data_IF_773168082966
#
_entry.id   IF_773168082966
#
_cell.length_a   1.000
_cell.length_b   1.000
_cell.length_c   1.000
_cell.angle_alpha   90.00
_cell.angle_beta   90.00
_cell.angle_gamma   90.00
#
_symmetry.space_group_name_H-M   'P 1'
#
loop_
_entity.id
_entity.type
_entity.pdbx_description
1 polymer ?
#
# COMPACT_ATOMS: atom_id res chain seq x y z
N UNK A 1 -28.49 1.79 -23.00
CA UNK A 1 -27.49 1.77 -23.55
C UNK A 1 -26.21 1.00 -22.92
N UNK A 2 -25.75 0.19 -23.98
CA UNK A 2 -24.73 -0.94 -23.91
C UNK A 2 -23.26 -0.16 -23.85
N UNK A 3 -23.13 -0.39 -22.79
CA UNK A 3 -21.62 0.00 -22.79
C UNK A 3 -20.85 -0.68 -22.52
N UNK A 4 -19.89 -0.79 -24.01
CA UNK A 4 -18.50 -1.83 -24.76
C UNK A 4 -17.21 -1.24 -24.03
N UNK A 5 -16.85 -2.00 -23.27
CA UNK A 5 -15.60 -1.59 -22.79
C UNK A 5 -14.33 -1.63 -23.82
N UNK A 6 -13.14 -1.18 -23.52
CA UNK A 6 -11.86 -1.27 -23.55
C UNK A 6 -11.64 -2.75 -23.75
N UNK A 7 -10.62 -3.60 -24.68
CA UNK A 7 -10.44 -4.86 -24.59
C UNK A 7 -9.50 -5.32 -23.88
N UNK A 8 -8.56 -4.24 -23.37
CA UNK A 8 -7.78 -4.27 -22.19
C UNK A 8 -8.98 -4.41 -20.75
N UNK A 9 -9.50 -4.37 -20.19
CA UNK A 9 -10.50 -4.22 -19.73
C UNK A 9 -10.97 -6.18 -19.85
N UNK A 10 -11.88 -6.16 -20.56
CA UNK A 10 -12.24 -7.64 -21.31
C UNK A 10 -11.20 -8.30 -20.30
N UNK A 11 -9.58 -8.17 -20.86
CA UNK A 11 -8.89 -9.05 -20.89
C UNK A 11 -8.21 -9.06 -19.48
N UNK A 12 -8.74 -8.41 -18.64
CA UNK A 12 -8.50 -8.54 -16.99
C UNK A 12 -8.71 -10.01 -16.17
N UNK A 13 -7.70 -10.62 -15.66
CA UNK A 13 -8.03 -11.62 -15.00
C UNK A 13 -9.22 -11.53 -14.24
N UNK A 14 -9.72 -12.65 -13.69
CA UNK A 14 -10.03 -12.59 -12.55
C UNK A 14 -9.45 -11.73 -11.03
N UNK A 15 -10.12 -11.43 -9.93
CA UNK A 15 -9.22 -10.98 -8.94
C UNK A 15 -9.38 -11.87 -7.48
N UNK A 16 -8.18 -13.03 -7.55
CA UNK A 16 -8.66 -14.37 -6.82
C UNK A 16 -8.60 -13.57 -5.43
N UNK A 17 -8.48 -12.14 -4.93
CA UNK A 17 -8.51 -12.29 -3.79
C UNK A 17 -10.30 -11.85 -3.05
N UNK A 18 -10.85 -11.70 -4.16
CA UNK A 18 -12.55 -11.43 -4.40
C UNK A 18 -13.00 -12.70 -3.91
N UNK A 19 -12.37 -13.41 -5.18
CA UNK A 19 -13.26 -14.91 -4.74
C UNK A 19 -13.05 -15.85 -3.37
N UNK A 20 -11.56 -15.15 -2.84
CA UNK A 20 -11.44 -15.52 -1.34
C UNK A 20 -11.94 -15.35 -0.46
N UNK A 21 -12.36 -13.53 -0.43
CA UNK A 21 -13.14 -12.79 0.71
C UNK A 21 -14.12 -13.23 0.24
N UNK A 22 -14.82 -13.76 -0.73
CA UNK A 22 -16.59 -14.64 -0.46
C UNK A 22 -16.77 -16.04 -0.04
N UNK A 23 -15.40 -16.63 -0.27
CA UNK A 23 -15.32 -17.94 0.46
C UNK A 23 -15.15 -17.79 1.97
N UNK A 24 -14.37 -17.05 2.45
CA UNK A 24 -14.70 -16.49 3.88
C UNK A 24 -15.77 -15.75 4.60
N UNK A 25 -16.21 -15.36 3.90
CA UNK A 25 -17.66 -14.66 4.19
C UNK A 25 -18.63 -15.84 4.04
N UNK A 26 -18.51 -17.03 3.01
CA UNK A 26 -19.72 -18.15 3.67
C UNK A 26 -19.55 -18.94 4.70
N UNK A 27 -17.96 -19.14 4.62
CA UNK A 27 -17.72 -20.09 5.59
C UNK A 27 -17.60 -19.39 7.38
N UNK A 28 -17.70 -18.05 7.33
CA UNK A 28 -17.90 -17.06 8.76
C UNK A 28 -19.34 -17.49 8.63
N UNK A 29 -20.34 -17.38 7.98
CA UNK A 29 -22.40 -17.17 8.17
C UNK A 29 -22.37 -18.87 8.42
N UNK A 30 -21.45 -19.66 8.47
CA UNK A 30 -21.92 -21.24 8.67
C UNK A 30 -21.19 -21.51 9.99
N UNK A 31 -20.82 -20.55 10.81
CA UNK A 31 -19.96 -20.70 11.67
C UNK A 31 -18.46 -21.61 11.79
N UNK A 32 -17.70 -21.40 10.83
CA UNK A 32 -16.70 -22.03 10.61
C UNK A 32 -15.76 -21.36 10.91
N UNK A 33 -14.84 -22.19 12.02
CA UNK A 33 -13.58 -21.33 12.72
C UNK A 33 -12.52 -21.24 11.31
N UNK A 34 -12.10 -20.65 11.57
CA UNK A 34 -11.65 -19.58 10.16
C UNK A 34 -10.04 -19.38 10.12
N UNK A 35 -8.95 -19.85 10.23
CA UNK A 35 -7.45 -19.96 10.03
C UNK A 35 -6.82 -18.86 8.81
N UNK A 36 -6.66 -17.44 8.98
CA UNK A 36 -6.38 -17.26 7.67
C UNK A 36 -4.62 -16.57 7.67
N UNK A 37 -4.83 -17.64 6.76
CA UNK A 37 -3.71 -17.06 6.04
C UNK A 37 -3.32 -17.20 4.32
N UNK A 38 -4.05 -16.44 3.94
CA UNK A 38 -4.67 -15.97 2.73
C UNK A 38 -4.05 -14.54 2.00
N UNK A 39 -4.16 -13.89 3.20
CA UNK A 39 -3.41 -12.42 3.02
C UNK A 39 -2.32 -12.31 3.66
N UNK A 40 -1.63 -11.73 2.74
CA UNK A 40 0.15 -11.23 3.38
C UNK A 40 -0.02 -9.74 4.30
N UNK A 41 -0.90 -9.63 4.67
CA UNK A 41 -1.26 -8.46 5.36
C UNK A 41 -0.59 -8.65 7.14
N UNK A 42 0.44 -7.65 7.01
CA UNK A 42 0.54 -7.60 8.88
C UNK A 42 0.06 -7.05 9.89
N UNK A 43 0.42 -8.41 10.90
CA UNK A 43 -0.93 -8.49 11.98
C UNK A 43 -0.53 -7.34 13.13
N UNK A 44 1.03 -6.62 13.11
CA UNK A 44 1.93 -5.54 13.74
C UNK A 44 1.01 -4.34 13.30
N UNK A 45 1.08 -3.48 14.20
CA UNK A 45 0.52 -2.16 14.20
C UNK A 45 2.18 -1.37 13.52
N UNK A 46 2.18 -0.44 12.71
CA UNK A 46 3.13 0.51 12.10
C UNK A 46 4.17 0.84 13.44
N UNK A 47 5.36 0.96 13.16
CA UNK A 47 6.48 1.50 14.84
C UNK A 47 5.86 2.82 15.19
N UNK A 48 5.89 3.49 16.66
CA UNK A 48 5.65 4.59 17.39
C UNK A 48 6.16 5.96 16.53
N UNK A 49 7.37 5.71 15.88
CA UNK A 49 8.18 6.64 15.50
C UNK A 49 7.64 7.22 14.13
N UNK A 50 6.82 5.98 13.18
CA UNK A 50 6.08 6.52 11.96
C UNK A 50 4.58 7.05 12.08
N UNK A 51 3.98 6.76 13.30
CA UNK A 51 2.81 6.90 13.90
C UNK A 51 2.70 8.50 14.52
N UNK A 52 4.09 9.02 15.21
CA UNK A 52 4.01 10.06 15.86
C UNK A 52 4.59 11.25 14.66
N UNK A 53 5.36 10.95 13.79
CA UNK A 53 6.01 11.63 12.37
C UNK A 53 4.65 11.90 11.47
N UNK A 54 3.87 10.90 11.46
CA UNK A 54 2.44 11.26 10.64
C UNK A 54 1.77 12.36 11.14
N UNK A 55 1.30 12.15 12.43
CA UNK A 55 0.79 13.25 13.34
C UNK A 55 0.99 14.67 13.17
N UNK A 56 2.44 14.79 13.14
CA UNK A 56 3.00 16.16 13.60
C UNK A 56 2.89 16.33 12.46
N UNK A 57 3.00 16.29 11.15
CA UNK A 57 3.59 16.68 9.58
C UNK A 57 2.63 16.98 9.09
N UNK A 58 1.14 16.04 9.53
CA UNK A 58 -0.70 15.73 9.19
C UNK A 58 -1.23 17.72 9.92
N UNK A 59 -0.56 18.07 10.49
CA UNK A 59 -0.66 19.18 11.24
C UNK A 59 0.26 20.41 10.28
N UNK A 60 1.35 20.45 10.10
CA UNK A 60 1.78 21.21 9.09
C UNK A 60 0.98 22.03 7.82
N UNK A 61 0.44 22.76 7.98
CA UNK A 61 -0.47 23.41 6.63
C UNK A 61 0.31 23.59 5.34
N UNK A 62 1.73 23.40 5.55
CA UNK A 62 2.45 23.91 4.13
C UNK A 62 2.78 22.12 3.45
N UNK A 63 2.24 21.29 4.60
CA UNK A 63 2.09 20.30 3.68
C UNK A 63 0.95 19.69 2.69
N UNK A 64 -0.09 20.44 2.71
CA UNK A 64 -1.75 20.52 2.14
C UNK A 64 -1.49 20.43 0.48
N UNK A 65 -0.63 21.26 0.23
CA UNK A 65 -0.38 21.79 -1.09
C UNK A 65 -0.37 20.06 -2.02
N UNK A 66 -0.18 19.84 -3.12
CA UNK A 66 0.48 19.25 -4.10
C UNK A 66 1.48 18.83 -3.62
N UNK A 67 2.18 17.66 -3.64
CA UNK A 67 3.59 17.08 -3.71
C UNK A 67 3.69 17.01 -4.86
N UNK A 68 5.67 17.53 -5.06
CA UNK A 68 6.01 17.13 -6.41
C UNK A 68 5.96 16.17 -6.86
N UNK A 69 5.38 16.39 -8.48
CA UNK A 69 5.43 15.02 -9.68
C UNK A 69 6.47 13.62 -8.92
N UNK A 70 7.81 13.88 -8.76
CA UNK A 70 8.65 12.87 -8.48
C UNK A 70 8.48 12.80 -6.87
N UNK A 71 7.63 12.90 -5.97
CA UNK A 71 8.20 13.04 -4.86
C UNK A 71 8.41 14.26 -4.35
N UNK A 72 8.56 14.26 -2.47
CA UNK A 72 9.54 15.07 -1.82
C UNK A 72 10.93 15.30 -2.13
N UNK A 73 12.20 15.86 -2.10
CA UNK A 73 13.10 15.70 -2.14
C UNK A 73 13.71 15.28 -0.94
N UNK A 74 13.13 15.71 0.70
CA UNK A 74 13.78 15.17 1.26
C UNK A 74 13.77 13.53 1.56
N UNK A 75 12.54 13.16 1.24
CA UNK A 75 11.89 10.95 0.97
C UNK A 75 13.02 10.93 0.18
N UNK A 76 13.20 11.30 -1.31
CA UNK A 76 13.95 10.90 -2.16
C UNK A 76 15.34 10.73 -1.40
N UNK A 77 16.23 12.11 -0.92
CA UNK A 77 17.49 11.84 -0.08
C UNK A 77 17.61 10.72 0.81
N UNK A 78 16.23 10.84 1.76
CA UNK A 78 16.35 9.55 3.14
C UNK A 78 16.47 7.87 2.29
N UNK A 79 15.60 7.98 1.15
CA UNK A 79 15.89 6.44 0.60
C UNK A 79 17.31 6.16 -0.36
N UNK A 80 17.79 7.17 -0.50
CA UNK A 80 19.29 7.08 -1.32
C UNK A 80 20.21 6.28 -0.19
N UNK A 81 19.88 7.54 1.27
CA UNK A 81 20.78 7.04 2.50
C UNK A 81 21.05 5.63 2.97
N UNK A 82 19.25 5.82 2.93
CA UNK A 82 19.05 3.90 3.65
C UNK A 82 19.56 2.94 2.46
N UNK A 83 19.56 3.05 1.32
CA UNK A 83 19.99 2.12 0.71
C UNK A 83 21.75 2.07 0.90
N UNK A 84 22.11 2.78 0.90
CA UNK A 84 23.55 3.17 0.48
C UNK A 84 23.92 2.64 1.72
N UNK A 85 23.11 2.76 3.28
CA UNK A 85 23.91 1.75 4.42
C UNK A 85 23.28 0.81 4.69
N UNK A 86 22.26 0.30 3.84
CA UNK A 86 21.18 -1.11 3.76
C UNK A 86 22.34 -2.01 3.11
N UNK A 87 22.81 -1.70 1.83
CA UNK A 87 22.86 -2.10 0.97
C UNK A 87 23.94 -1.80 0.14
N UNK A 88 24.72 -1.04 0.49
CA UNK A 88 25.60 -0.62 -0.58
C UNK A 88 26.01 0.17 -1.59
N UNK A 89 24.22 0.34 -2.08
CA UNK A 89 24.07 0.60 -3.57
C UNK A 89 23.84 2.30 -3.19
N UNK A 90 25.05 3.31 -3.88
CA UNK A 90 24.43 4.45 -4.20
C UNK A 90 23.44 4.51 -5.23
N UNK A 91 22.44 5.36 -5.44
CA UNK A 91 21.31 5.53 -5.65
C UNK A 91 21.56 7.46 -5.77
N UNK A 92 21.01 8.13 -7.36
CA UNK A 92 20.63 9.40 -7.85
C UNK A 92 19.11 9.48 -6.82
N UNK A 93 19.10 10.44 -6.45
CA UNK A 93 18.14 10.95 -5.89
C UNK A 93 16.70 11.61 -7.08
N UNK A 94 16.83 11.25 -8.29
CA UNK A 94 16.28 11.54 -9.79
C UNK A 94 15.31 10.37 -9.93
#
# INVERSE_FOLDING_TARGET
MKVDFAERVKNLPPYLFAEIERLIKEKKAQDVDLISLSIGDPDLSPPKLVIDALKEEVANLNNHNYSFSQGEPDFRQAISEWYKKRFHVDLSQD
#
